data_IF_459334340595
#
_entry.id   IF_459334340595
#
_cell.length_a   1.000
_cell.length_b   1.000
_cell.length_c   1.000
_cell.angle_alpha   90.00
_cell.angle_beta   90.00
_cell.angle_gamma   90.00
#
_symmetry.space_group_name_H-M   'P 1'
#
loop_
_entity.id
_entity.type
_entity.pdbx_description
1 polymer ?
#
# COMPACT_ATOMS: atom_id res chain seq x y z
N UNK A 1 -10.82 -5.34 35.52
CA UNK A 1 -10.51 -5.36 33.99
C UNK A 1 -9.23 -5.92 33.50
N UNK A 2 -9.73 -7.03 32.59
CA UNK A 2 -9.12 -7.31 31.83
C UNK A 2 -8.77 -6.68 30.51
N UNK A 3 -7.77 -6.53 29.85
CA UNK A 3 -7.08 -6.30 28.40
C UNK A 3 -8.35 -6.58 27.65
N UNK A 4 -8.87 -6.24 26.53
CA UNK A 4 -9.60 -6.45 25.74
C UNK A 4 -8.67 -6.22 24.16
N UNK A 5 -9.28 -7.58 23.57
CA UNK A 5 -8.04 -7.88 22.15
C UNK A 5 -8.45 -6.91 21.42
N UNK A 6 -7.88 -5.98 20.56
CA UNK A 6 -7.63 -5.44 19.82
C UNK A 6 -7.41 -6.22 17.87
N UNK A 7 -8.33 -7.17 17.87
CA UNK A 7 -7.70 -7.76 16.75
C UNK A 7 -7.58 -7.65 15.41
N UNK A 8 -6.62 -6.88 15.17
CA UNK A 8 -6.25 -6.39 13.82
C UNK A 8 -6.63 -7.67 12.77
N UNK A 9 -6.31 -8.86 12.94
CA UNK A 9 -6.57 -9.86 11.44
C UNK A 9 -8.29 -9.69 11.16
N UNK A 10 -8.93 -9.16 12.17
CA UNK A 10 -10.85 -9.29 12.28
C UNK A 10 -11.07 -8.04 11.57
N UNK A 11 -10.27 -6.85 12.06
CA UNK A 11 -10.56 -5.18 11.55
C UNK A 11 -10.16 -5.42 10.36
N UNK A 12 -8.79 -5.45 9.51
CA UNK A 12 -8.19 -6.17 8.59
C UNK A 12 -9.12 -6.62 7.20
N UNK A 13 -9.53 -7.64 7.90
CA UNK A 13 -10.54 -8.55 6.90
C UNK A 13 -11.75 -7.43 6.48
N UNK A 14 -12.87 -7.04 7.85
CA UNK A 14 -13.54 -6.31 8.00
C UNK A 14 -13.29 -5.36 6.71
N UNK A 15 -12.27 -4.06 6.91
CA UNK A 15 -11.98 -3.18 6.07
C UNK A 15 -11.74 -3.85 4.68
N UNK A 16 -11.12 -4.31 4.78
CA UNK A 16 -10.60 -5.39 2.82
C UNK A 16 -12.51 -5.67 2.46
N UNK A 17 -13.21 -6.06 2.63
CA UNK A 17 -14.46 -6.65 2.39
C UNK A 17 -14.75 -5.33 1.54
N UNK A 18 -15.34 -4.35 3.10
CA UNK A 18 -15.85 -3.38 2.70
C UNK A 18 -14.94 -2.21 1.45
N UNK A 19 -14.17 -2.25 1.11
CA UNK A 19 -12.78 -1.79 0.07
C UNK A 19 -13.63 -2.75 -0.82
N UNK A 20 -13.72 -3.95 -0.99
CA UNK A 20 -14.06 -4.95 -1.98
C UNK A 20 -15.03 -4.73 -2.76
N UNK A 21 -16.42 -4.41 -1.61
CA UNK A 21 -17.92 -4.29 -2.19
C UNK A 21 -17.34 -2.94 -3.09
N UNK A 22 -16.72 -1.84 -2.93
CA UNK A 22 -16.75 -0.50 -2.91
C UNK A 22 -16.54 -0.20 -4.20
N UNK A 23 -15.15 -1.34 -4.66
CA UNK A 23 -14.27 -1.03 -6.73
C UNK A 23 -15.36 -1.93 -6.87
N UNK A 24 -16.32 -2.82 -6.23
CA UNK A 24 -16.75 -4.13 -7.77
C UNK A 24 -18.08 -2.97 -7.70
N UNK A 25 -18.47 -2.24 -6.67
CA UNK A 25 -19.68 -1.21 -7.06
C UNK A 25 -19.42 -0.62 -8.37
N UNK A 26 -18.46 0.54 -8.12
CA UNK A 26 -17.86 1.80 -9.07
C UNK A 26 -17.04 0.83 -10.39
N UNK A 27 -16.59 -0.51 -10.62
CA UNK A 27 -16.94 -1.05 -11.44
C UNK A 27 -17.63 -1.69 -12.66
N UNK A 28 -18.78 -2.17 -11.69
CA UNK A 28 -20.33 -2.80 -12.14
C UNK A 28 -20.85 -1.37 -12.74
N UNK A 29 -20.60 -0.68 -11.91
CA UNK A 29 -21.04 1.35 -12.67
C UNK A 29 -20.07 1.67 -14.52
N UNK A 30 -19.65 1.11 -14.69
CA UNK A 30 -18.65 1.11 -16.20
C UNK A 30 -17.12 2.21 -15.46
N UNK A 31 -16.96 2.35 -14.31
CA UNK A 31 -15.40 2.80 -14.26
C UNK A 31 -14.44 1.92 -14.41
N UNK A 32 -13.66 2.35 -14.26
CA UNK A 32 -11.86 1.26 -13.93
C UNK A 32 -11.90 1.05 -12.82
N UNK A 33 -11.34 -0.49 -12.18
CA UNK A 33 -10.85 -0.84 -10.82
C UNK A 33 -9.53 0.99 -10.34
N UNK A 34 -9.64 1.16 -9.33
CA UNK A 34 -8.12 1.76 -8.97
C UNK A 34 -6.68 0.89 -9.23
N UNK A 35 -5.92 1.45 -8.97
CA UNK A 35 -4.51 0.61 -9.19
C UNK A 35 -3.50 1.07 -8.03
N UNK A 36 -2.94 0.23 -7.93
CA UNK A 36 -1.58 0.01 -7.07
C UNK A 36 -0.32 -0.29 -8.12
N UNK A 37 0.65 0.47 -7.94
CA UNK A 37 1.77 0.22 -8.54
C UNK A 37 3.33 -0.03 -7.26
N UNK A 38 4.13 -0.80 -7.76
CA UNK A 38 5.19 -1.07 -6.91
C UNK A 38 6.55 -1.21 -7.66
N UNK A 39 7.55 -0.72 -7.50
CA UNK A 39 9.09 -0.91 -7.99
C UNK A 39 9.25 -1.31 -6.81
N UNK A 40 10.48 -2.92 -6.81
CA UNK A 40 11.28 -3.14 -6.57
C UNK A 40 12.42 -3.03 -6.84
N UNK A 41 13.31 -2.74 -6.01
CA UNK A 41 14.83 -2.83 -6.45
C UNK A 41 16.01 -3.75 -5.29
N UNK A 42 15.77 -4.34 -4.92
CA UNK A 42 16.32 -4.99 -3.85
C UNK A 42 16.21 -6.26 -3.15
N UNK A 43 16.76 -7.19 -3.38
CA UNK A 43 16.76 -8.68 -2.96
C UNK A 43 16.43 -8.96 -1.20
N UNK A 44 16.29 -8.03 -0.16
CA UNK A 44 16.03 -8.24 0.88
C UNK A 44 14.21 -9.10 1.39
N UNK A 45 14.65 -10.07 2.04
CA UNK A 45 13.13 -11.18 2.31
C UNK A 45 12.22 -10.69 2.52
N UNK A 46 12.46 -9.50 3.25
CA UNK A 46 11.26 -8.41 4.22
C UNK A 46 10.57 -7.62 3.39
N UNK A 47 11.57 -6.99 2.31
CA UNK A 47 10.74 -6.16 1.51
C UNK A 47 9.76 -6.94 0.39
N UNK A 48 10.30 -8.31 -0.11
CA UNK A 48 9.57 -9.24 -0.96
C UNK A 48 8.46 -9.56 -0.16
N UNK A 49 8.42 -9.86 0.68
CA UNK A 49 7.64 -10.20 1.96
C UNK A 49 6.28 -9.04 2.14
N UNK A 50 6.75 -8.24 1.88
CA UNK A 50 6.27 -6.61 2.27
C UNK A 50 5.53 -6.28 0.74
N UNK A 51 5.82 -6.17 -0.36
CA UNK A 51 5.35 -6.18 -1.60
C UNK A 51 4.60 -6.89 -1.71
N UNK A 52 4.68 -8.15 -1.48
CA UNK A 52 3.57 -9.21 -1.77
C UNK A 52 2.89 -9.67 -1.55
N UNK A 53 2.87 -8.61 0.56
CA UNK A 53 1.31 -8.46 0.85
C UNK A 53 0.55 -7.99 0.83
N UNK A 54 1.43 -6.59 -0.62
CA UNK A 54 0.13 -5.76 -1.10
C UNK A 54 -0.27 -5.89 -2.35
N UNK A 55 0.55 -6.95 -2.79
CA UNK A 55 -0.20 -7.24 -4.30
C UNK A 55 -1.58 -8.30 -3.77
N UNK A 56 -0.97 -9.34 -2.69
CA UNK A 56 -2.21 -10.25 -1.79
C UNK A 56 -3.44 -9.51 -1.39
N UNK A 57 -3.38 -8.42 -1.29
CA UNK A 57 -4.72 -7.42 -0.99
C UNK A 57 -5.00 -7.05 -1.83
N UNK A 58 -4.36 -6.32 -2.98
CA UNK A 58 -5.08 -6.11 -4.06
C UNK A 58 -6.12 -7.11 -4.85
N UNK A 59 -5.05 -8.03 -4.75
CA UNK A 59 -6.21 -9.16 -5.45
C UNK A 59 -7.53 -9.94 -4.63
N UNK A 60 -7.76 -9.23 -3.39
CA UNK A 60 -8.52 -9.60 -2.49
C UNK A 60 -9.38 -8.52 -1.77
N UNK A 61 -9.25 -7.07 -3.15
CA UNK A 61 -9.99 -5.95 -2.98
C UNK A 61 -10.22 -5.57 -4.33
N UNK A 62 -10.29 -6.11 -5.25
CA UNK A 62 -10.19 -5.59 -6.75
C UNK A 62 -9.42 -4.54 -7.85
N UNK A 63 -8.86 -4.04 -6.57
CA UNK A 63 -7.46 -3.53 -6.98
C UNK A 63 -6.46 -3.76 -7.94
N UNK A 64 -6.40 -3.11 -9.23
CA UNK A 64 -5.63 -3.19 -10.24
C UNK A 64 -4.10 -3.26 -9.49
N UNK A 65 -3.39 -4.60 -9.76
CA UNK A 65 -1.92 -4.02 -9.37
C UNK A 65 -1.30 -4.67 -10.62
N UNK A 66 -0.10 -3.50 -10.37
CA UNK A 66 1.16 -3.43 -10.94
C UNK A 66 2.85 -3.60 -10.46
N UNK A 67 3.38 -4.88 -10.88
CA UNK A 67 4.63 -4.96 -9.80
C UNK A 67 5.76 -5.21 -11.34
N UNK A 68 6.80 -4.55 -10.73
CA UNK A 68 8.24 -3.95 -11.58
C UNK A 68 9.23 -4.63 -10.49
N UNK A 69 9.57 -6.09 -10.60
CA UNK A 69 11.18 -6.32 -10.24
C UNK A 69 12.17 -5.46 -11.07
N UNK A 70 13.51 -5.54 -10.28
CA UNK A 70 14.50 -4.88 -10.36
C UNK A 70 15.74 -5.48 -10.34
N UNK A 71 17.06 -5.74 -10.89
CA UNK A 71 17.72 -6.07 -10.11
C UNK A 71 18.15 -5.44 -8.54
N UNK A 72 18.80 -6.21 -7.66
CA UNK A 72 19.15 -5.48 -6.77
C UNK A 72 20.52 -4.46 -6.31
N UNK A 73 21.34 -4.37 -7.55
CA UNK A 73 21.95 -3.26 -8.29
C UNK A 73 21.31 -2.22 -9.16
N UNK A 74 20.05 -1.79 -9.32
CA UNK A 74 19.21 -0.89 -10.01
C UNK A 74 19.53 0.16 -9.54
N UNK A 75 19.89 1.30 -10.48
CA UNK A 75 20.15 2.26 -9.97
C UNK A 75 18.48 2.95 -9.64
N UNK A 76 18.80 4.51 -8.86
CA UNK A 76 17.14 4.52 -8.77
C UNK A 76 16.39 5.34 -9.63
N UNK A 77 17.63 5.50 -11.27
CA UNK A 77 17.32 6.56 -12.43
C UNK A 77 16.36 5.00 -13.75
N UNK A 78 16.98 4.00 -12.89
CA UNK A 78 16.07 2.55 -13.77
C UNK A 78 14.55 1.76 -12.55
N UNK A 79 14.38 2.47 -11.45
CA UNK A 79 13.65 2.53 -10.51
C UNK A 79 12.03 3.36 -10.96
N UNK A 80 11.88 4.28 -12.29
CA UNK A 80 11.15 4.49 -13.09
C UNK A 80 9.80 3.76 -13.30
N UNK A 81 8.96 4.38 -12.84
CA UNK A 81 7.96 2.77 -13.77
C UNK A 81 7.74 4.29 -14.91
N UNK A 82 8.81 4.02 -16.04
CA UNK A 82 8.18 5.07 -17.09
C UNK A 82 7.17 4.89 -18.08
N UNK A 83 6.46 5.78 -17.74
CA UNK A 83 4.98 5.56 -18.33
C UNK A 83 4.06 4.82 -17.86
N UNK A 84 2.82 4.98 -17.94
CA UNK A 84 2.19 3.76 -18.31
C UNK A 84 2.37 3.04 -19.31
N UNK A 85 2.76 1.63 -19.62
CA UNK A 85 2.69 0.71 -20.53
C UNK A 85 1.09 0.88 -20.90
N UNK A 86 0.78 0.99 -21.80
CA UNK A 86 -0.62 1.84 -22.42
C UNK A 86 -1.97 0.75 -22.33
N UNK A 87 -1.95 -0.27 -21.60
CA UNK A 87 -2.88 -0.68 -20.38
C UNK A 87 -3.38 0.22 -19.39
N UNK A 88 -4.50 1.27 -20.11
CA UNK A 88 -5.80 1.79 -19.37
C UNK A 88 -6.48 0.87 -18.74
N UNK A 89 -6.08 -0.17 -17.84
CA UNK A 89 -6.41 -1.52 -16.69
C UNK A 89 -6.93 -0.28 -15.79
N UNK A 90 -6.62 0.66 -15.35
CA UNK A 90 -6.88 1.29 -14.01
C UNK A 90 -7.01 2.76 -14.04
N UNK A 91 -7.50 3.35 -12.74
CA UNK A 91 -8.23 4.66 -13.37
C UNK A 91 -6.92 6.05 -12.08
N UNK A 92 -5.87 5.18 -11.72
CA UNK A 92 -4.23 5.57 -11.35
C UNK A 92 -3.71 4.73 -10.89
N UNK A 93 -2.44 4.98 -10.62
CA UNK A 93 -1.41 3.89 -9.82
C UNK A 93 -0.90 4.81 -8.57
N UNK A 94 -1.07 4.54 -7.60
CA UNK A 94 -0.62 4.84 -6.26
C UNK A 94 1.16 4.41 -6.22
N UNK A 95 2.22 4.95 -6.78
CA UNK A 95 3.53 4.55 -6.53
C UNK A 95 3.44 4.20 -4.96
N UNK A 96 4.03 3.54 -4.40
CA UNK A 96 4.60 3.19 -3.21
C UNK A 96 5.37 2.78 -2.95
N UNK A 97 6.58 3.65 -2.14
CA UNK A 97 8.22 3.44 -1.47
C UNK A 97 7.83 2.15 -0.77
N UNK A 98 8.68 1.42 -0.46
CA UNK A 98 8.63 0.45 0.26
C UNK A 98 9.48 0.22 1.43
N UNK A 99 10.25 1.27 1.28
CA UNK A 99 11.89 1.51 2.16
C UNK A 99 11.74 1.27 3.29
N UNK A 100 12.72 -0.30 3.00
CA UNK A 100 12.97 -1.05 4.67
C UNK A 100 14.39 -1.09 4.39
N UNK A 101 15.17 -0.93 3.35
CA UNK A 101 16.53 -0.77 3.27
C UNK A 101 17.35 0.23 3.94
N UNK A 102 17.87 -0.52 5.27
CA UNK A 102 18.82 0.07 6.01
C UNK A 102 19.98 0.29 5.31
N UNK A 103 20.29 1.60 5.56
CA UNK A 103 21.83 2.46 5.16
C UNK A 103 22.52 2.76 6.16
N UNK A 104 23.86 3.06 6.04
CA UNK A 104 24.39 4.19 7.34
C UNK A 104 23.46 5.13 7.54
N UNK A 105 23.05 6.26 6.64
CA UNK A 105 22.49 7.21 6.24
C UNK A 105 20.67 7.09 7.03
N UNK A 106 20.11 5.77 7.47
CA UNK A 106 18.68 5.28 7.98
C UNK A 106 17.79 4.53 6.90
N UNK A 107 16.65 4.60 7.21
CA UNK A 107 15.72 3.74 6.14
C UNK A 107 15.80 4.61 5.19
N UNK A 108 15.77 4.20 3.58
CA UNK A 108 15.88 5.25 2.80
C UNK A 108 14.57 4.54 1.56
N UNK A 109 13.85 5.26 0.53
CA UNK A 109 13.17 4.51 0.15
C UNK A 109 13.61 3.87 -0.94
N UNK A 110 13.21 3.25 -1.44
CA UNK A 110 13.20 2.07 -2.91
C UNK A 110 12.49 2.56 -4.26
N UNK A 111 12.09 4.09 -4.03
CA UNK A 111 11.09 4.60 -5.40
C UNK A 111 12.14 6.10 -5.86
N UNK A 112 12.32 6.11 -6.92
CA UNK A 112 13.35 7.06 -7.88
C UNK A 112 12.08 8.32 -7.05
N UNK A 113 12.75 9.75 -6.82
CA UNK A 113 11.93 10.82 -6.80
C UNK A 113 11.44 11.35 -7.93
N UNK A 114 11.55 10.58 -9.40
CA UNK A 114 10.72 11.06 -10.68
C UNK A 114 9.59 10.40 -10.72
N UNK A 115 9.26 9.55 -9.53
CA UNK A 115 8.16 8.81 -9.37
C UNK A 115 7.09 9.39 -9.53
N UNK A 116 7.14 10.44 -8.73
CA UNK A 116 6.50 11.62 -8.64
C UNK A 116 5.37 11.82 -10.09
N UNK A 117 6.20 12.05 -11.05
CA UNK A 117 6.20 13.05 -12.46
C UNK A 117 5.40 11.85 -13.43
N UNK A 118 5.33 10.67 -13.17
CA UNK A 118 4.55 9.80 -13.65
C UNK A 118 2.83 9.23 -12.54
N UNK A 119 3.28 9.11 -11.54
CA UNK A 119 2.30 8.67 -10.51
C UNK A 119 1.22 9.34 -10.65
N UNK A 120 0.10 9.09 -11.07
CA UNK A 120 -1.22 9.59 -10.53
C UNK A 120 -1.65 10.42 -8.90
N UNK A 121 -0.82 9.21 -7.90
CA UNK A 121 -0.89 9.46 -6.62
C UNK A 121 0.61 8.86 -5.79
N UNK A 122 1.14 9.64 -4.94
CA UNK A 122 2.30 9.42 -4.45
C UNK A 122 2.43 8.90 -2.84
N UNK A 123 2.67 7.84 -2.52
CA UNK A 123 2.64 7.35 -0.84
C UNK A 123 4.08 7.51 -0.91
N UNK A 124 5.02 8.12 -0.12
CA UNK A 124 6.46 7.86 0.61
C UNK A 124 6.28 7.75 1.48
N UNK A 125 7.34 6.96 2.25
CA UNK A 125 8.12 6.52 3.31
C UNK A 125 9.07 6.83 3.96
N UNK A 126 9.40 7.94 4.18
CA UNK A 126 10.16 8.90 5.12
C UNK A 126 10.51 7.95 6.27
N UNK A 127 11.00 7.13 6.30
CA UNK A 127 12.38 6.24 7.41
C UNK A 127 11.41 5.84 8.78
N UNK A 128 10.80 4.46 7.46
CA UNK A 128 10.19 3.47 8.54
C UNK A 128 8.12 3.46 8.33
N UNK A 129 8.03 3.24 9.45
CA UNK A 129 6.04 3.06 9.47
C UNK A 129 5.53 4.30 8.98
N UNK A 130 4.63 4.62 7.85
CA UNK A 130 4.57 6.02 7.14
C UNK A 130 3.60 6.33 8.27
N UNK A 131 2.71 7.82 8.05
CA UNK A 131 1.95 8.67 8.46
C UNK A 131 0.55 7.91 8.15
N UNK A 132 0.55 7.38 7.08
CA UNK A 132 -0.84 6.66 7.10
C UNK A 132 -1.07 5.22 8.05
N UNK A 133 -0.30 4.23 8.33
CA UNK A 133 0.04 3.27 8.95
C UNK A 133 -0.40 3.97 10.57
N UNK A 134 0.50 5.19 11.43
CA UNK A 134 -0.03 5.47 12.13
C UNK A 134 -1.39 5.79 12.85
N UNK A 135 -1.67 6.61 11.60
CA UNK A 135 -2.89 7.02 11.48
C UNK A 135 -4.52 6.71 11.61
N UNK A 136 -3.84 4.90 10.63
CA UNK A 136 -5.08 4.29 10.59
C UNK A 136 -5.07 3.45 12.16
N UNK A 137 -4.43 3.06 12.86
CA UNK A 137 -3.83 2.46 13.63
C UNK A 137 -4.25 3.78 14.72
N UNK A 138 -4.62 4.63 15.04
CA UNK A 138 -4.94 5.73 15.97
C UNK A 138 -6.72 6.09 15.90
N UNK A 139 -6.97 5.71 14.06
CA UNK A 139 -8.43 5.60 14.28
C UNK A 139 -9.16 4.03 14.76
N UNK A 140 -8.44 3.35 14.46
CA UNK A 140 -8.90 1.42 15.30
C UNK A 140 -8.75 2.01 16.89
N UNK A 141 -7.89 2.56 17.25
CA UNK A 141 -7.94 2.75 18.93
C UNK A 141 -9.22 3.55 18.87
N UNK A 142 -9.48 4.52 18.42
CA UNK A 142 -11.35 5.22 18.78
C UNK A 142 -12.05 4.83 18.75
N UNK A 143 -12.09 3.86 17.36
CA UNK A 143 -13.43 3.12 17.00
C UNK A 143 -13.51 1.95 18.32
N UNK A 144 -12.13 1.34 18.89
CA UNK A 144 -12.66 0.21 19.70
C UNK A 144 -13.08 0.81 21.36
N UNK A 145 -12.76 2.26 21.67
CA UNK A 145 -12.97 3.06 22.32
C UNK A 145 -14.46 2.91 22.75
N UNK A 146 -15.13 3.95 20.95
CA UNK A 146 -16.65 4.20 21.31
C UNK A 146 -17.14 3.26 21.08
N UNK A 147 -17.10 2.06 20.71
CA UNK A 147 -17.54 0.69 20.75
C UNK A 147 -18.07 0.29 22.18
N UNK A 148 -16.99 0.22 22.90
CA UNK A 148 -16.97 -0.12 24.56
C UNK A 148 -18.11 1.10 25.43
N UNK A 149 -17.61 2.49 24.85
CA UNK A 149 -18.56 3.20 25.62
C UNK A 149 -19.81 3.16 25.21
N UNK A 150 -20.57 2.77 23.72
CA UNK A 150 -21.38 2.43 23.20
C UNK A 150 -22.65 1.23 24.22
N UNK A 151 -21.49 0.31 24.20
CA UNK A 151 -21.71 -1.22 25.15
C UNK A 151 -22.40 -1.10 26.71
N UNK A 152 -22.26 -0.26 27.01
CA UNK A 152 -22.80 0.50 28.48
C UNK A 152 -23.97 0.61 28.52
#
# INVERSE_FOLDING_TARGET
MTAQLLDGKATTAAIRRELAERVAKSTAAGGRPPGLGTVLADDDPGSRAHVGGKHRNCAQTGVASIRRELPADATQAEAVIDEPDADLTCTGHIVQDVGITRTDLGLVGDVHPDAASVAGWLAPMPGGVGPMTRTVLLANVVEAAERNANAV
#
